data_IF_234379793592
#
_entry.id   IF_234379793592
#
_cell.length_a   1.000
_cell.length_b   1.000
_cell.length_c   1.000
_cell.angle_alpha   90.00
_cell.angle_beta   90.00
_cell.angle_gamma   90.00
#
_symmetry.space_group_name_H-M   'P 1'
#
loop_
_entity.id
_entity.type
_entity.pdbx_description
1 polymer ?
#
# COMPACT_ATOMS: atom_id res chain seq x y z
N UNK A 1 4.32 17.09 -34.98
CA UNK A 1 4.70 16.16 -35.33
C UNK A 1 4.86 15.33 -33.84
N UNK A 2 5.31 13.70 -34.29
CA UNK A 2 5.45 12.97 -32.95
C UNK A 2 7.46 12.89 -32.40
N UNK A 3 7.42 12.56 -31.13
CA UNK A 3 8.65 12.90 -30.19
C UNK A 3 9.75 11.65 -31.12
N UNK A 4 9.18 10.56 -32.16
CA UNK A 4 10.17 9.87 -32.82
C UNK A 4 10.71 10.35 -34.06
N UNK A 5 9.74 11.55 -34.84
CA UNK A 5 10.29 12.07 -35.14
C UNK A 5 10.72 13.54 -35.58
N UNK A 6 10.49 13.83 -34.21
CA UNK A 6 11.91 15.02 -33.78
C UNK A 6 13.09 14.84 -33.12
N UNK A 7 13.41 13.08 -32.98
CA UNK A 7 14.65 12.61 -32.71
C UNK A 7 15.12 12.71 -33.67
N UNK A 8 14.76 11.93 -35.13
CA UNK A 8 14.84 12.27 -36.37
C UNK A 8 15.76 13.11 -36.58
N UNK A 9 15.34 14.67 -36.34
CA UNK A 9 15.66 15.84 -36.75
C UNK A 9 16.36 16.63 -36.12
N UNK A 10 15.98 16.43 -35.11
CA UNK A 10 16.77 16.94 -34.12
C UNK A 10 18.15 16.58 -33.26
N UNK A 11 18.26 14.89 -33.52
CA UNK A 11 19.66 14.04 -33.56
C UNK A 11 19.86 13.53 -31.74
N UNK A 12 18.25 14.18 -31.20
CA UNK A 12 18.06 13.97 -29.89
C UNK A 12 17.33 12.92 -29.46
N UNK A 13 17.68 12.01 -28.26
CA UNK A 13 17.23 11.01 -27.61
C UNK A 13 15.89 11.79 -27.06
N UNK A 14 15.17 10.58 -27.23
CA UNK A 14 13.68 10.72 -27.02
C UNK A 14 12.81 11.32 -25.61
N UNK A 15 13.57 10.59 -24.51
CA UNK A 15 13.94 11.08 -23.30
C UNK A 15 14.20 12.44 -23.13
N UNK A 16 15.15 13.42 -24.26
CA UNK A 16 15.91 14.41 -24.28
C UNK A 16 14.58 15.51 -24.77
N UNK A 17 13.70 14.79 -25.75
CA UNK A 17 12.78 16.02 -26.32
C UNK A 17 11.60 15.95 -25.74
N UNK A 18 11.13 15.01 -24.70
CA UNK A 18 9.92 14.53 -23.79
C UNK A 18 10.20 15.34 -23.03
N UNK A 19 10.80 15.50 -21.91
CA UNK A 19 11.49 16.83 -20.80
C UNK A 19 11.41 18.06 -21.27
N UNK A 20 12.08 18.17 -22.35
CA UNK A 20 12.07 19.96 -23.18
C UNK A 20 10.71 20.22 -23.56
N UNK A 21 10.02 19.09 -24.02
CA UNK A 21 8.67 19.83 -24.84
C UNK A 21 7.76 20.10 -22.99
N UNK A 22 7.72 19.29 -21.91
CA UNK A 22 7.37 19.16 -21.13
C UNK A 22 7.71 20.77 -20.41
N UNK A 23 8.98 21.31 -20.37
CA UNK A 23 9.63 22.04 -19.88
C UNK A 23 8.93 23.67 -20.58
N UNK A 24 8.91 23.45 -21.96
CA UNK A 24 8.32 24.26 -22.63
C UNK A 24 6.95 24.72 -22.83
N UNK A 25 6.23 23.49 -21.95
CA UNK A 25 4.39 23.71 -21.88
C UNK A 25 3.90 23.00 -23.59
N UNK A 26 5.20 22.47 -24.33
CA UNK A 26 4.42 22.26 -25.82
C UNK A 26 3.60 20.84 -25.68
N UNK A 27 2.54 20.23 -25.97
CA UNK A 27 1.44 19.61 -26.06
C UNK A 27 1.19 18.86 -27.75
N UNK A 28 1.49 18.00 -28.15
CA UNK A 28 1.54 17.08 -29.24
C UNK A 28 -0.31 17.74 -30.16
N UNK A 29 0.16 17.87 -30.85
CA UNK A 29 -1.27 18.49 -31.56
C UNK A 29 -2.27 17.44 -31.57
N UNK A 30 -3.48 17.48 -31.65
CA UNK A 30 -4.47 17.04 -31.03
C UNK A 30 -5.00 15.99 -32.58
N UNK A 31 -5.10 16.19 -34.12
CA UNK A 31 -4.92 14.89 -34.60
C UNK A 31 -3.68 13.83 -35.00
N UNK A 32 -2.72 14.42 -34.56
CA UNK A 32 -1.78 13.03 -34.32
C UNK A 32 -1.73 12.27 -32.78
N UNK A 33 -2.26 12.66 -31.97
CA UNK A 33 -2.81 11.92 -30.26
C UNK A 33 -4.12 11.28 -31.24
N UNK A 34 -4.88 11.78 -31.58
CA UNK A 34 -5.81 10.90 -32.09
C UNK A 34 -5.96 9.69 -32.94
N UNK A 35 -5.03 10.02 -34.29
CA UNK A 35 -4.47 9.16 -35.13
C UNK A 35 -4.03 7.74 -33.95
N UNK A 36 -2.53 8.22 -33.62
CA UNK A 36 -2.11 7.24 -32.92
C UNK A 36 -2.76 6.37 -31.79
N UNK A 37 -4.35 6.79 -31.11
CA UNK A 37 -4.92 6.75 -30.10
C UNK A 37 -5.67 5.66 -31.02
N UNK A 38 -6.36 5.70 -32.33
CA UNK A 38 -6.43 4.96 -32.99
C UNK A 38 -6.29 3.71 -33.47
N UNK A 39 -4.54 3.77 -33.27
CA UNK A 39 -3.62 3.02 -34.08
C UNK A 39 -3.25 1.92 -32.76
N UNK A 40 -3.73 2.58 -31.33
CA UNK A 40 -3.19 1.80 -29.91
C UNK A 40 -4.26 0.17 -29.43
N UNK A 41 -5.54 1.09 -29.89
CA UNK A 41 -6.62 0.61 -29.17
C UNK A 41 -6.48 -0.95 -29.86
N UNK A 42 -6.85 -2.08 -29.24
CA UNK A 42 -7.89 -3.11 -29.69
C UNK A 42 -9.09 -2.98 -30.09
N UNK A 43 -9.05 -3.54 -31.70
CA UNK A 43 -10.45 -3.49 -32.43
C UNK A 43 -10.93 -4.38 -31.96
N UNK A 44 -12.54 -3.83 -31.70
CA UNK A 44 -13.57 -4.61 -31.51
C UNK A 44 -13.61 -6.23 -32.21
N UNK A 45 -14.03 -7.24 -31.36
CA UNK A 45 -13.28 -8.40 -31.60
C UNK A 45 -12.40 -9.27 -31.38
N UNK A 46 -11.14 -8.02 -30.98
CA UNK A 46 -10.06 -8.59 -31.17
C UNK A 46 -9.66 -9.86 -29.81
N UNK A 47 -9.82 -10.96 -30.56
CA UNK A 47 -9.15 -12.03 -29.59
C UNK A 47 -7.57 -12.02 -29.13
N UNK A 48 -7.48 -11.91 -27.75
CA UNK A 48 -5.83 -11.95 -27.63
C UNK A 48 -5.02 -13.26 -27.83
N UNK A 49 -3.82 -13.00 -27.88
CA UNK A 49 -2.63 -14.30 -28.79
C UNK A 49 -2.86 -15.63 -27.41
N UNK A 50 -3.23 -15.02 -26.10
CA UNK A 50 -2.86 -15.92 -24.76
C UNK A 50 -4.57 -16.32 -24.86
N UNK A 51 -5.39 -15.63 -25.00
CA UNK A 51 -7.05 -16.40 -25.04
C UNK A 51 -6.81 -18.19 -25.18
N UNK A 52 -7.85 -18.38 -23.93
CA UNK A 52 -7.67 -20.15 -23.57
C UNK A 52 -6.61 -20.44 -23.62
N UNK A 53 -5.39 -20.05 -23.45
CA UNK A 53 -4.42 -20.58 -23.43
C UNK A 53 -3.89 -20.41 -22.00
N UNK A 54 -3.20 -21.32 -21.20
CA UNK A 54 -2.52 -21.48 -20.29
C UNK A 54 -1.22 -20.97 -20.50
N UNK A 55 -0.80 -19.57 -20.39
CA UNK A 55 0.48 -19.15 -20.55
C UNK A 55 0.90 -20.15 -19.34
N UNK A 56 2.18 -20.44 -19.52
CA UNK A 56 2.85 -21.40 -18.98
C UNK A 56 3.80 -20.60 -17.99
N UNK A 57 5.23 -21.44 -17.24
CA UNK A 57 5.96 -20.28 -16.58
C UNK A 57 6.90 -19.46 -17.59
N UNK A 58 6.41 -18.39 -18.11
CA UNK A 58 7.30 -17.65 -18.89
C UNK A 58 8.73 -16.85 -18.40
N UNK A 59 9.06 -17.42 -17.06
CA UNK A 59 10.03 -17.25 -16.47
C UNK A 59 10.59 -18.09 -15.16
N UNK A 60 10.59 -19.61 -15.46
CA UNK A 60 10.81 -20.49 -14.35
C UNK A 60 11.89 -19.84 -13.37
N UNK A 61 13.19 -19.25 -13.57
CA UNK A 61 13.80 -18.95 -12.37
C UNK A 61 13.84 -17.96 -11.59
N UNK A 62 12.89 -17.50 -11.85
CA UNK A 62 12.18 -15.99 -11.22
C UNK A 62 10.35 -16.15 -10.85
N UNK A 63 9.75 -17.01 -10.78
CA UNK A 63 8.76 -17.50 -10.89
C UNK A 63 8.78 -17.77 -8.97
N UNK A 64 7.45 -17.39 -8.62
CA UNK A 64 7.48 -17.54 -7.23
C UNK A 64 6.95 -19.21 -7.21
N UNK A 65 7.64 -19.66 -6.50
CA UNK A 65 7.12 -21.57 -6.35
C UNK A 65 6.29 -21.50 -5.37
N UNK A 66 5.23 -22.49 -5.77
CA UNK A 66 4.57 -22.71 -4.61
C UNK A 66 5.09 -23.26 -3.31
N UNK A 67 4.38 -22.81 -2.15
CA UNK A 67 5.20 -22.64 -1.07
C UNK A 67 6.13 -22.06 -0.68
N UNK A 68 6.63 -21.25 -1.17
CA UNK A 68 7.96 -20.33 -0.90
C UNK A 68 7.60 -19.45 0.02
N UNK A 69 8.55 -19.34 1.14
CA UNK A 69 8.18 -18.39 2.43
C UNK A 69 9.68 -17.37 1.91
N UNK A 70 9.21 -15.96 1.52
CA UNK A 70 10.11 -15.09 1.83
C UNK A 70 11.23 -15.00 3.06
N UNK A 71 12.43 -15.18 3.05
CA UNK A 71 13.12 -14.98 4.01
C UNK A 71 13.26 -14.19 5.19
N UNK A 72 12.49 -12.90 4.41
CA UNK A 72 12.32 -11.91 6.03
C UNK A 72 10.82 -12.55 6.92
N UNK A 73 10.57 -13.33 6.30
CA UNK A 73 9.49 -14.12 7.10
C UNK A 73 9.31 -14.51 8.86
N UNK A 74 8.61 -13.81 9.08
CA UNK A 74 9.19 -13.21 10.83
C UNK A 74 8.47 -15.03 11.85
N UNK A 75 8.86 -15.38 13.05
CA UNK A 75 8.40 -16.70 13.28
C UNK A 75 7.53 -16.18 14.46
N UNK A 76 6.11 -17.07 15.13
CA UNK A 76 5.08 -16.81 15.36
C UNK A 76 5.80 -16.14 17.03
N UNK A 77 4.97 -15.40 17.41
CA UNK A 77 5.82 -14.28 18.99
C UNK A 77 6.37 -13.30 18.38
N UNK A 78 6.91 -13.17 17.20
CA UNK A 78 7.66 -12.33 16.35
C UNK A 78 7.20 -10.87 16.80
N UNK A 79 7.74 -9.64 17.46
CA UNK A 79 7.29 -8.36 17.49
C UNK A 79 7.82 -7.52 16.73
N UNK A 80 7.24 -6.72 15.70
CA UNK A 80 7.78 -5.92 14.73
C UNK A 80 6.92 -4.14 15.19
N UNK A 81 7.64 -3.27 14.84
CA UNK A 81 6.77 -1.90 14.90
C UNK A 81 6.41 -1.85 13.48
N UNK A 82 5.58 -1.37 13.36
CA UNK A 82 4.64 -0.59 11.90
C UNK A 82 4.33 0.78 12.07
N UNK A 83 4.89 1.76 11.26
CA UNK A 83 4.23 3.10 10.99
C UNK A 83 3.14 3.07 10.02
N UNK A 84 2.58 3.87 10.57
CA UNK A 84 1.90 4.90 9.86
C UNK A 84 1.85 6.33 9.47
N UNK A 85 2.51 6.48 8.33
CA UNK A 85 3.27 7.54 8.15
C UNK A 85 1.97 8.49 8.03
N UNK A 86 0.70 8.50 7.49
CA UNK A 86 -0.24 9.48 7.78
C UNK A 86 -0.32 10.31 8.83
N UNK A 87 -0.52 9.78 9.98
CA UNK A 87 -0.49 9.90 11.21
C UNK A 87 0.55 10.41 12.28
N UNK A 88 1.88 9.87 11.44
CA UNK A 88 2.96 10.59 12.02
C UNK A 88 2.67 9.04 13.56
N UNK A 89 2.40 7.90 13.51
CA UNK A 89 2.18 7.19 14.27
C UNK A 89 2.81 5.82 14.69
N UNK A 90 3.40 5.02 15.40
CA UNK A 90 3.93 3.45 15.31
C UNK A 90 3.13 2.72 16.09
N UNK A 91 2.97 1.39 15.92
CA UNK A 91 2.18 0.56 16.91
C UNK A 91 2.86 -0.92 17.04
N UNK A 92 3.46 -1.21 17.90
CA UNK A 92 3.93 -2.94 18.08
C UNK A 92 2.73 -3.90 17.53
N UNK A 93 3.29 -4.76 17.23
CA UNK A 93 2.84 -6.01 16.37
C UNK A 93 3.10 -7.32 16.45
N UNK A 94 2.76 -8.29 17.32
CA UNK A 94 2.74 -9.28 17.55
C UNK A 94 2.37 -10.55 16.58
N UNK A 95 2.98 -11.45 15.60
CA UNK A 95 2.54 -12.76 15.12
C UNK A 95 1.86 -13.37 16.27
N UNK A 96 0.37 -13.85 15.79
CA UNK A 96 0.22 -14.99 16.79
C UNK A 96 0.57 -16.30 15.82
N UNK A 97 0.15 -16.35 14.40
CA UNK A 97 0.19 -17.60 13.55
C UNK A 97 0.61 -17.10 12.10
N UNK A 98 0.86 -17.67 11.31
CA UNK A 98 1.53 -17.34 9.64
C UNK A 98 0.05 -16.20 9.27
N UNK A 99 0.53 -15.35 8.50
CA UNK A 99 -0.49 -14.49 8.09
C UNK A 99 -1.89 -13.87 9.22
N UNK A 100 -1.34 -14.27 10.66
CA UNK A 100 -2.24 -13.78 11.69
C UNK A 100 -1.54 -12.31 12.78
N UNK A 101 -1.69 -11.71 12.42
CA UNK A 101 -0.88 -10.99 13.00
C UNK A 101 -1.77 -9.65 14.10
N UNK A 102 -1.49 -9.72 15.58
CA UNK A 102 -2.31 -8.82 16.54
C UNK A 102 -1.69 -7.42 17.01
N UNK A 103 -2.43 -6.34 16.98
CA UNK A 103 -1.70 -4.84 17.85
C UNK A 103 -0.97 -5.72 19.48
N UNK A 104 -0.02 -5.46 19.90
CA UNK A 104 0.66 -5.81 20.87
C UNK A 104 0.09 -5.33 21.90
N UNK A 105 -0.41 -4.35 22.26
CA UNK A 105 -1.10 -3.69 23.19
C UNK A 105 -2.55 -4.47 24.01
N UNK A 106 -3.59 -4.56 22.47
CA UNK A 106 -3.98 -5.72 22.92
C UNK A 106 -4.09 -7.20 23.30
N UNK A 107 -3.34 -7.63 22.71
CA UNK A 107 -2.67 -9.41 23.40
C UNK A 107 -2.02 -9.07 24.70
N UNK A 108 -1.52 -7.91 24.98
CA UNK A 108 -1.17 -7.89 26.34
C UNK A 108 -2.50 -8.11 27.04
N UNK A 109 -3.12 -6.80 26.83
CA UNK A 109 -4.46 -6.11 27.55
C UNK A 109 -5.17 -8.10 27.91
N UNK A 110 -4.96 -8.82 26.61
CA UNK A 110 -6.05 -9.91 26.64
C UNK A 110 -5.19 -11.23 27.32
N UNK A 111 -3.92 -11.17 27.64
CA UNK A 111 -3.15 -11.86 28.18
C UNK A 111 -3.62 -11.69 29.92
N UNK A 112 -4.12 -10.51 30.59
CA UNK A 112 -3.92 -10.00 31.84
C UNK A 112 -5.60 -9.79 32.03
N UNK A 113 -6.48 -9.33 31.52
CA UNK A 113 -7.48 -9.17 31.86
C UNK A 113 -8.64 -10.28 30.88
N UNK A 114 -8.00 -10.50 29.72
CA UNK A 114 -8.98 -11.36 29.01
C UNK A 114 -9.78 -10.86 27.86
N UNK A 115 -10.13 -11.37 26.98
CA UNK A 115 -10.93 -11.04 25.74
C UNK A 115 -11.29 -9.32 26.01
N UNK A 116 -10.82 -8.71 24.61
CA UNK A 116 -11.89 -7.36 24.90
C UNK A 116 -13.20 -6.95 24.50
N UNK A 117 -13.88 -6.49 25.44
CA UNK A 117 -15.49 -6.55 25.42
C UNK A 117 -15.57 -5.96 23.92
N UNK A 118 -17.20 -6.31 23.72
CA UNK A 118 -17.62 -5.72 22.35
C UNK A 118 -17.53 -4.45 22.80
N UNK A 119 -17.64 -3.28 21.64
CA UNK A 119 -17.50 -2.22 21.09
C UNK A 119 -16.79 -1.49 22.23
N UNK A 120 -14.97 -1.85 22.64
CA UNK A 120 -14.55 -1.61 23.68
C UNK A 120 -12.97 -1.29 22.78
N UNK A 121 -12.41 -0.63 23.14
CA UNK A 121 -10.51 -0.51 22.83
C UNK A 121 -10.00 -0.43 23.29
N UNK A 122 -8.67 -0.42 23.92
CA UNK A 122 -7.58 -0.45 24.27
C UNK A 122 -7.11 0.69 24.07
N UNK A 123 -6.06 1.80 25.23
CA UNK A 123 -5.63 3.17 24.61
C UNK A 123 -4.44 3.10 25.64
N UNK A 124 -3.77 3.65 25.15
CA UNK A 124 -2.48 4.14 26.37
C UNK A 124 -2.59 5.26 26.53
N UNK A 125 -2.29 5.51 28.03
CA UNK A 125 -3.19 6.21 28.90
C UNK A 125 -2.03 7.44 28.78
N UNK A 126 -0.48 7.66 28.61
CA UNK A 126 0.30 8.75 28.30
C UNK A 126 0.38 8.85 26.54
N UNK A 127 -0.26 8.72 26.16
CA UNK A 127 -0.23 8.61 24.40
C UNK A 127 0.72 8.26 23.48
N UNK A 128 1.92 7.28 24.29
CA UNK A 128 3.09 6.45 23.72
C UNK A 128 2.36 5.32 23.70
N UNK A 129 2.12 5.35 22.09
CA UNK A 129 1.67 3.44 20.84
C UNK A 129 2.97 3.14 21.41
N UNK A 130 4.11 2.52 21.83
CA UNK A 130 5.02 2.26 22.04
C UNK A 130 5.22 1.41 23.79
N UNK A 131 4.84 2.06 24.46
CA UNK A 131 4.40 1.96 25.74
C UNK A 131 3.14 1.02 26.50
N UNK A 132 3.95 -0.15 25.85
CA UNK A 132 2.89 -0.93 26.27
C UNK A 132 2.34 -2.06 27.59
N UNK A 133 3.01 -1.72 28.60
CA UNK A 133 3.30 -1.91 29.89
C UNK A 133 1.70 -2.09 30.32
N UNK A 134 1.07 -2.93 31.14
CA UNK A 134 -0.59 -3.08 31.08
C UNK A 134 -1.00 -2.36 32.39
N UNK A 135 0.17 -1.28 32.86
CA UNK A 135 -0.32 -0.30 33.74
C UNK A 135 -0.89 1.11 32.70
N UNK A 136 -0.24 1.11 31.64
CA UNK A 136 -0.47 2.49 31.13
C UNK A 136 -1.76 1.92 30.06
N UNK A 137 -2.10 0.81 29.93
CA UNK A 137 -3.37 0.54 29.12
C UNK A 137 -4.54 0.32 29.49
N UNK A 138 -5.22 0.75 28.85
CA UNK A 138 -6.72 1.17 29.78
C UNK A 138 -8.14 0.71 28.66
N UNK A 139 -9.07 -0.16 29.46
CA UNK A 139 -10.05 -0.63 27.90
C UNK A 139 -11.03 0.30 28.10
N UNK A 140 -11.45 1.12 27.75
CA UNK A 140 -12.88 2.08 27.06
C UNK A 140 -13.90 1.75 25.94
N UNK A 141 -15.05 2.19 26.59
CA UNK A 141 -15.99 2.27 25.18
C UNK A 141 -15.77 2.60 24.76
N UNK A 142 -15.98 2.76 23.45
CA UNK A 142 -16.38 3.62 21.61
C UNK A 142 -16.84 4.67 22.12
N UNK A 143 -17.96 4.62 23.35
CA UNK A 143 -18.48 6.26 23.66
C UNK A 143 -17.76 7.11 24.31
N UNK A 144 -16.79 6.51 25.02
CA UNK A 144 -15.83 7.41 26.15
C UNK A 144 -14.92 7.50 24.92
N UNK A 145 -14.25 6.89 24.35
CA UNK A 145 -13.03 7.50 23.49
C UNK A 145 -13.70 8.16 22.25
N UNK A 146 -14.93 8.06 21.51
CA UNK A 146 -15.69 9.46 21.08
C UNK A 146 -15.64 10.68 21.51
N UNK A 147 -15.91 10.42 23.01
CA UNK A 147 -16.01 12.08 23.77
C UNK A 147 -14.63 12.37 24.29
N UNK A 148 -14.04 11.53 24.62
CA UNK A 148 -12.37 12.09 24.55
C UNK A 148 -11.84 12.82 23.39
N UNK A 149 -11.81 12.00 22.39
CA UNK A 149 -11.25 12.75 20.48
C UNK A 149 -12.06 14.04 20.45
N UNK A 150 -13.62 14.27 21.01
CA UNK A 150 -14.54 15.04 20.19
C UNK A 150 -13.74 16.91 20.63
N UNK A 151 -13.47 17.40 19.45
CA UNK A 151 -13.00 18.89 18.98
C UNK A 151 -14.30 19.80 18.96
N UNK A 152 -14.46 20.57 20.29
CA UNK A 152 -15.74 21.28 20.19
C UNK A 152 -15.55 22.41 19.02
N UNK A 153 -14.53 22.90 18.78
CA UNK A 153 -13.89 24.03 17.72
C UNK A 153 -13.94 23.43 16.61
N UNK A 154 -14.17 22.52 16.13
CA UNK A 154 -14.26 22.02 14.86
C UNK A 154 -16.13 21.46 14.16
N UNK A 155 -16.76 21.65 15.51
CA UNK A 155 -18.14 21.38 14.81
C UNK A 155 -18.85 22.61 14.87
#
# INVERSE_FOLDING_TARGET
MTINAMVEILGRSYNSIAMHMRYLGLKRPQHISDKLRAQSYFKKDHTPWNKDKKVGSMSPDTEFKKGNIPPNTKYDGAITIRHNYKRGMAYKHIRISKNNWMMYHVYVWEKHHGPVPKNHIIVFKNRDTLDCRIENLECISLRENARRNWNKKKA
#
